data_IF_625328333743
#
_entry.id   IF_625328333743
#
_cell.length_a   1.000
_cell.length_b   1.000
_cell.length_c   1.000
_cell.angle_alpha   90.00
_cell.angle_beta   90.00
_cell.angle_gamma   90.00
#
_symmetry.space_group_name_H-M   'P 1'
#
loop_
_entity.id
_entity.type
_entity.pdbx_description
1 polymer ?
#
# COMPACT_ATOMS: atom_id res chain seq x y z
N UNK A 1 -11.32 23.70 4.37
CA UNK A 1 -11.58 22.55 3.45
C UNK A 1 -10.79 22.76 2.13
N UNK A 2 -10.52 21.73 1.20
CA UNK A 2 -9.60 21.99 0.28
C UNK A 2 -10.59 22.59 -1.28
N UNK A 3 -10.14 22.84 -1.85
CA UNK A 3 -10.40 23.82 -3.31
C UNK A 3 -11.31 22.71 -3.94
N UNK A 4 -11.62 21.42 -4.07
CA UNK A 4 -12.26 20.46 -4.73
C UNK A 4 -13.51 20.11 -4.03
N UNK A 5 -13.66 20.27 -2.56
CA UNK A 5 -14.81 19.87 -2.20
C UNK A 5 -16.14 19.76 -2.63
N UNK A 6 -17.38 18.98 -2.09
CA UNK A 6 -18.73 19.35 -2.48
C UNK A 6 -19.39 20.15 -1.84
N UNK A 7 -20.69 20.93 -1.96
CA UNK A 7 -21.72 21.52 -1.12
C UNK A 7 -20.86 22.51 -0.66
N UNK A 8 -21.48 23.65 0.65
CA UNK A 8 -21.74 24.57 1.08
C UNK A 8 -21.16 24.31 2.45
N UNK A 9 -20.24 24.53 3.01
CA UNK A 9 -19.30 24.65 4.34
C UNK A 9 -20.62 24.99 5.52
N UNK A 10 -20.91 24.33 6.35
CA UNK A 10 -22.10 25.01 7.66
C UNK A 10 -20.65 24.91 8.79
N UNK A 11 -21.55 25.46 9.75
CA UNK A 11 -20.59 26.04 10.51
C UNK A 11 -19.68 24.54 10.84
N UNK A 12 -20.95 23.39 11.24
CA UNK A 12 -19.72 22.17 11.97
C UNK A 12 -18.67 21.76 10.94
N UNK A 13 -18.88 22.55 9.40
CA UNK A 13 -17.93 21.51 8.63
C UNK A 13 -16.77 22.81 8.90
N UNK A 14 -17.01 24.19 9.67
CA UNK A 14 -15.95 24.81 9.92
C UNK A 14 -15.46 24.48 10.98
N UNK A 15 -15.94 24.35 11.86
CA UNK A 15 -15.41 23.54 13.17
C UNK A 15 -14.65 22.03 12.50
N UNK A 16 -14.97 21.16 11.74
CA UNK A 16 -14.40 20.39 11.55
C UNK A 16 -12.82 21.08 10.92
N UNK A 17 -13.24 21.96 9.86
CA UNK A 17 -11.72 22.37 9.10
C UNK A 17 -10.92 22.52 9.95
N UNK A 18 -11.65 23.34 11.36
CA UNK A 18 -10.51 24.12 12.19
C UNK A 18 -9.66 22.85 12.87
N UNK A 19 -10.34 21.68 13.57
CA UNK A 19 -9.91 20.68 13.70
C UNK A 19 -8.92 20.32 13.03
N UNK A 20 -8.82 19.95 11.55
CA UNK A 20 -7.89 19.60 10.75
C UNK A 20 -6.63 20.48 10.54
N UNK A 21 -6.98 21.98 10.67
CA UNK A 21 -5.75 22.69 10.50
C UNK A 21 -5.38 22.80 11.76
N UNK A 22 -5.72 22.92 12.61
CA UNK A 22 -4.96 22.45 14.25
C UNK A 22 -3.75 21.52 14.47
N UNK A 23 -4.54 20.25 14.23
CA UNK A 23 -3.55 19.02 14.07
C UNK A 23 -2.81 18.82 13.08
N UNK A 24 -2.10 20.17 12.01
CA UNK A 24 -1.87 19.68 10.43
C UNK A 24 -2.52 18.21 9.89
N UNK A 25 -3.80 18.24 9.57
CA UNK A 25 -4.11 17.04 8.61
C UNK A 25 -4.99 17.98 7.82
N UNK A 26 -4.78 16.90 6.34
CA UNK A 26 -5.14 16.99 5.10
C UNK A 26 -6.84 16.68 5.04
N UNK A 27 -7.45 16.84 4.60
CA UNK A 27 -8.83 16.32 4.07
C UNK A 27 -8.79 15.81 2.88
N UNK A 28 -8.52 14.55 2.40
CA UNK A 28 -8.38 13.76 0.98
C UNK A 28 -9.29 13.68 0.33
N UNK A 29 -10.61 13.94 0.69
CA UNK A 29 -11.95 14.12 -0.05
C UNK A 29 -11.90 15.55 -1.12
N UNK A 30 -11.45 16.73 -0.20
CA UNK A 30 -11.65 17.83 -0.60
C UNK A 30 -10.30 18.16 -1.57
N UNK A 31 -9.25 17.65 -1.84
CA UNK A 31 -8.18 18.21 -2.63
C UNK A 31 -7.31 17.43 -3.61
N UNK A 32 -8.51 17.00 -3.98
CA UNK A 32 -8.28 15.81 -5.33
C UNK A 32 -9.23 16.25 -6.65
N UNK A 33 -8.74 16.91 -7.56
CA UNK A 33 -10.05 17.16 -8.82
C UNK A 33 -10.55 16.06 -9.02
N UNK A 34 -12.00 15.69 -8.77
CA UNK A 34 -13.02 14.56 -9.58
C UNK A 34 -14.06 15.14 -9.51
N UNK A 35 -14.68 14.37 -10.44
CA UNK A 35 -16.32 14.43 -10.80
C UNK A 35 -16.99 14.60 -9.72
N UNK A 36 -18.16 15.00 -9.45
CA UNK A 36 -19.31 15.27 -8.59
C UNK A 36 -19.80 13.90 -8.39
N UNK A 37 -19.86 12.88 -8.97
CA UNK A 37 -19.88 11.44 -8.89
C UNK A 37 -19.24 10.72 -8.21
N UNK A 38 -17.92 11.68 -7.92
CA UNK A 38 -17.07 10.82 -6.97
C UNK A 38 -16.45 11.53 -5.51
N UNK A 39 -17.31 12.45 -5.62
CA UNK A 39 -17.34 13.57 -4.17
C UNK A 39 -18.30 13.16 -2.98
N UNK A 40 -19.53 13.01 -3.42
CA UNK A 40 -20.76 12.94 -2.71
C UNK A 40 -20.87 11.52 -1.54
N UNK A 41 -20.98 11.52 -0.58
CA UNK A 41 -20.96 10.88 0.30
C UNK A 41 -22.36 10.38 0.90
N UNK A 42 -22.79 11.13 0.54
CA UNK A 42 -24.22 10.81 1.23
C UNK A 42 -25.53 11.54 0.34
N UNK A 43 -26.32 11.09 0.15
CA UNK A 43 -27.86 11.74 -0.89
C UNK A 43 -28.92 11.52 0.14
N UNK A 44 -29.86 12.62 0.01
CA UNK A 44 -30.68 12.99 1.00
C UNK A 44 -31.99 11.29 -0.08
N UNK A 45 -32.60 11.03 1.03
CA UNK A 45 -34.11 9.95 0.58
C UNK A 45 -34.76 10.66 -0.67
N UNK A 46 -35.31 11.72 -0.60
CA UNK A 46 -35.64 12.22 -1.76
C UNK A 46 -34.96 11.95 -3.07
N UNK A 47 -33.14 11.68 -2.97
CA UNK A 47 -32.21 11.59 -4.11
C UNK A 47 -32.29 13.33 -4.90
N UNK A 48 -32.70 14.28 -4.07
CA UNK A 48 -32.52 15.66 -4.71
C UNK A 48 -31.26 16.04 -4.20
N UNK A 49 -30.61 15.90 -2.67
CA UNK A 49 -29.38 16.34 -2.18
C UNK A 49 -28.42 15.98 -1.85
N UNK A 50 -27.30 16.07 -2.35
CA UNK A 50 -25.73 15.41 -1.88
C UNK A 50 -25.11 16.15 -1.53
N UNK A 51 -24.38 15.78 -0.27
CA UNK A 51 -23.71 16.46 0.25
C UNK A 51 -22.30 15.17 0.26
N UNK A 52 -21.13 16.24 0.82
CA UNK A 52 -19.51 15.34 0.83
C UNK A 52 -20.11 15.41 2.97
N UNK A 53 -19.77 14.45 3.83
CA UNK A 53 -20.10 14.75 4.74
C UNK A 53 -19.30 13.68 5.58
N UNK A 54 -18.84 12.78 4.64
CA UNK A 54 -17.61 11.23 5.21
C UNK A 54 -16.76 11.68 4.84
N UNK A 55 -15.09 11.93 5.43
CA UNK A 55 -13.91 12.37 5.02
C UNK A 55 -12.77 11.29 5.77
N UNK A 56 -11.98 10.97 4.62
CA UNK A 56 -10.53 10.60 4.88
C UNK A 56 -9.44 11.78 5.24
N UNK A 57 -9.17 11.69 6.11
CA UNK A 57 -7.71 12.70 6.56
C UNK A 57 -6.64 11.90 7.00
N UNK A 58 -5.85 12.60 6.94
CA UNK A 58 -4.30 12.33 6.65
C UNK A 58 -3.42 13.33 7.18
N UNK A 59 -2.51 12.90 8.01
CA UNK A 59 -1.48 13.87 8.70
C UNK A 59 -0.97 14.62 7.49
N UNK A 60 -0.68 15.88 7.91
CA UNK A 60 0.13 16.47 6.18
C UNK A 60 2.01 15.96 6.23
N UNK A 61 2.45 15.62 7.13
CA UNK A 61 3.46 15.22 7.08
C UNK A 61 3.48 13.89 5.72
N UNK A 62 2.56 13.24 5.45
CA UNK A 62 2.44 12.02 4.93
C UNK A 62 1.42 11.89 3.67
N UNK A 63 1.36 13.25 3.43
CA UNK A 63 0.26 14.34 2.35
C UNK A 63 0.84 13.29 1.31
N UNK A 64 1.77 13.06 0.63
CA UNK A 64 2.28 12.29 -0.94
C UNK A 64 2.05 11.18 -0.61
N UNK A 65 1.82 10.26 0.64
CA UNK A 65 1.20 8.95 -0.02
C UNK A 65 -0.14 8.96 0.07
N UNK A 66 -1.02 9.81 0.28
CA UNK A 66 -2.26 9.97 -0.63
C UNK A 66 -2.16 10.32 -1.98
N UNK A 67 -2.96 9.14 -2.56
CA UNK A 67 -2.89 9.24 -4.39
C UNK A 67 -4.30 9.66 -4.51
N UNK A 68 -5.39 9.68 -4.48
CA UNK A 68 -6.59 9.61 -4.30
C UNK A 68 -7.40 9.64 -3.17
N UNK A 69 -8.97 10.47 -2.88
CA UNK A 69 -9.58 9.41 -2.28
C UNK A 69 -11.52 9.93 -3.47
N UNK A 70 -12.15 8.93 -3.02
CA UNK A 70 -12.89 8.87 -4.10
C UNK A 70 -14.24 8.32 -3.94
N UNK A 71 -15.65 8.64 -3.78
CA UNK A 71 -16.65 8.08 -3.69
C UNK A 71 -16.93 7.07 -4.35
N UNK A 72 -17.58 5.47 -3.98
CA UNK A 72 -17.54 4.52 -4.90
C UNK A 72 -19.26 4.22 -4.95
N UNK A 73 -20.21 4.77 -5.81
CA UNK A 73 -21.58 4.52 -5.63
C UNK A 73 -21.99 3.33 -5.97
N UNK A 74 -21.31 2.38 -7.01
CA UNK A 74 -21.96 1.06 -7.05
C UNK A 74 -21.44 -0.02 -6.05
N UNK A 75 -21.15 0.72 -4.80
CA UNK A 75 -20.74 -0.64 -3.90
C UNK A 75 -22.27 -0.48 -2.63
N UNK A 76 -22.54 -1.95 -2.90
CA UNK A 76 -23.81 -1.81 -2.19
C UNK A 76 -22.87 -2.06 -0.26
N UNK A 77 -23.66 -0.78 0.24
CA UNK A 77 -23.70 -0.56 2.03
C UNK A 77 -24.42 0.12 2.67
N UNK A 78 -25.42 0.98 1.98
CA UNK A 78 -26.53 1.48 2.41
C UNK A 78 -27.01 2.65 1.37
N UNK A 79 -28.34 2.66 1.23
CA UNK A 79 -29.40 3.14 0.55
C UNK A 79 -28.80 4.87 0.33
N UNK A 80 -28.57 5.58 1.80
CA UNK A 80 -28.12 7.21 1.43
C UNK A 80 -26.42 7.52 1.78
N UNK A 81 -25.89 6.44 2.12
CA UNK A 81 -24.28 6.53 1.62
C UNK A 81 -23.45 6.16 1.00
N UNK A 82 -22.46 6.82 0.49
CA UNK A 82 -21.57 5.92 -0.57
C UNK A 82 -20.52 5.72 0.64
N UNK A 83 -19.94 4.49 -0.47
CA UNK A 83 -18.44 4.33 0.46
C UNK A 83 -17.31 5.08 -0.20
N UNK A 84 -16.24 5.47 1.21
CA UNK A 84 -15.52 6.60 0.81
C UNK A 84 -14.20 5.54 0.55
N UNK A 85 -13.62 5.89 -0.56
CA UNK A 85 -11.90 5.03 -0.62
C UNK A 85 -10.93 6.05 -0.97
N UNK A 86 -9.87 5.52 0.15
CA UNK A 86 -8.67 6.38 -0.56
C UNK A 86 -7.83 5.22 -1.22
N UNK A 87 -6.63 5.87 -1.87
CA UNK A 87 -6.02 4.83 -2.57
C UNK A 87 -4.80 5.69 -2.03
N UNK A 88 -3.37 4.99 -1.50
CA UNK A 88 -2.38 5.16 -0.45
C UNK A 88 -1.37 4.57 -1.12
N UNK A 89 -0.25 5.00 -1.31
CA UNK A 89 1.40 4.71 -1.59
C UNK A 89 2.63 4.46 -0.69
N UNK A 90 2.46 3.49 -0.16
CA UNK A 90 3.30 3.54 1.53
C UNK A 90 4.61 3.21 0.55
N UNK A 91 5.47 4.19 1.18
CA UNK A 91 6.97 3.86 1.21
C UNK A 91 7.58 3.84 2.51
N UNK A 92 7.78 2.43 2.40
CA UNK A 92 8.34 1.44 3.88
C UNK A 92 9.80 1.64 3.30
N UNK A 93 10.28 2.10 4.35
CA UNK A 93 11.62 1.84 4.74
C UNK A 93 12.14 -0.01 5.04
N UNK A 94 12.63 -0.23 4.10
CA UNK A 94 13.60 -2.14 4.27
C UNK A 94 14.44 -1.76 5.57
N UNK A 95 13.57 -2.63 6.53
CA UNK A 95 13.56 -3.42 8.14
C UNK A 95 15.05 -3.76 7.43
N UNK A 96 16.02 -4.22 7.04
CA UNK A 96 17.40 -5.00 7.04
C UNK A 96 17.32 -5.54 8.27
N UNK A 97 17.02 -6.50 8.89
CA UNK A 97 17.63 -7.37 9.44
C UNK A 97 18.84 -8.00 8.96
N UNK A 98 19.91 -6.95 9.19
CA UNK A 98 20.95 -7.05 8.82
C UNK A 98 21.58 -7.86 10.02
N UNK A 99 21.30 -9.35 10.25
CA UNK A 99 21.60 -10.24 11.27
C UNK A 99 21.43 -11.99 11.84
N UNK A 100 21.41 -12.59 10.40
CA UNK A 100 20.94 -13.89 10.57
C UNK A 100 21.00 -14.91 9.75
N UNK A 101 21.85 -14.45 8.27
CA UNK A 101 22.54 -15.30 7.50
C UNK A 101 23.54 -14.45 7.26
N UNK A 102 24.73 -14.96 8.25
CA UNK A 102 26.00 -14.74 8.03
C UNK A 102 26.29 -16.01 6.92
N UNK A 103 26.35 -15.09 5.26
CA UNK A 103 26.87 -16.59 4.47
C UNK A 103 27.92 -17.61 5.62
N UNK A 104 27.13 -18.33 5.26
CA UNK A 104 27.69 -19.83 6.10
C UNK A 104 29.03 -20.03 5.22
N UNK A 105 29.98 -19.77 6.41
CA UNK A 105 31.28 -20.21 5.90
C UNK A 105 31.92 -21.25 6.00
N UNK A 106 31.52 -21.93 5.11
CA UNK A 106 31.66 -23.54 5.27
C UNK A 106 33.30 -23.52 5.31
N UNK A 107 33.78 -24.40 6.12
CA UNK A 107 35.61 -24.71 6.38
C UNK A 107 35.89 -25.43 5.24
N UNK A 108 36.55 -25.04 4.63
CA UNK A 108 36.82 -26.17 3.45
C UNK A 108 38.77 -26.46 3.75
N UNK A 109 38.78 -26.40 4.87
CA UNK A 109 40.31 -26.84 5.20
C UNK A 109 40.54 -28.50 4.81
N UNK A 110 39.56 -29.20 4.83
CA UNK A 110 39.10 -30.80 4.34
C UNK A 110 39.53 -30.68 3.35
N UNK A 111 39.12 -29.44 2.00
CA UNK A 111 39.17 -30.00 0.74
C UNK A 111 40.42 -30.09 0.25
N UNK A 112 41.99 -29.68 1.22
CA UNK A 112 43.46 -29.52 0.64
C UNK A 112 43.78 -31.00 0.94
N UNK A 113 42.87 -31.87 1.29
CA UNK A 113 43.09 -33.56 1.07
C UNK A 113 43.46 -33.78 -0.38
N UNK A 114 44.13 -34.92 -0.96
CA UNK A 114 43.29 -35.29 -2.20
C UNK A 114 42.38 -36.22 -2.29
N UNK A 115 42.15 -37.21 -1.28
CA UNK A 115 41.20 -37.94 -1.11
C UNK A 115 40.07 -37.78 -0.83
N UNK A 116 39.66 -36.60 -0.34
CA UNK A 116 38.57 -35.93 0.42
C UNK A 116 38.24 -35.77 -0.19
N UNK A 117 39.01 -34.30 -1.73
CA UNK A 117 38.55 -33.42 -2.64
C UNK A 117 37.79 -34.73 -3.32
N UNK A 118 38.38 -35.77 -3.80
CA UNK A 118 37.81 -36.36 -5.19
C UNK A 118 36.32 -37.12 -4.85
N UNK A 119 36.35 -37.97 -3.18
CA UNK A 119 35.37 -38.36 -2.38
C UNK A 119 34.40 -37.19 -2.85
N UNK A 120 34.41 -35.75 -2.16
CA UNK A 120 33.47 -35.04 -2.40
C UNK A 120 32.84 -34.61 -3.67
N UNK A 121 34.01 -34.84 -4.57
CA UNK A 121 33.64 -34.26 -6.37
C UNK A 121 32.78 -35.46 -6.86
N UNK A 122 32.44 -37.09 -6.46
CA UNK A 122 31.77 -38.23 -6.85
C UNK A 122 30.76 -37.88 -6.25
N UNK A 123 30.75 -37.40 -4.79
CA UNK A 123 29.23 -37.06 -4.22
C UNK A 123 28.38 -36.10 -4.80
N UNK A 124 29.53 -34.89 -5.19
CA UNK A 124 28.59 -33.74 -5.99
C UNK A 124 27.71 -34.39 -7.12
N UNK A 125 28.98 -34.60 -7.71
CA UNK A 125 28.33 -35.70 -9.19
C UNK A 125 27.27 -36.33 -9.21
N UNK A 126 26.77 -37.45 -8.24
CA UNK A 126 26.43 -38.15 -8.47
C UNK A 126 24.60 -37.53 -7.54
N UNK A 127 24.71 -36.52 -6.94
CA UNK A 127 23.92 -36.03 -6.44
C UNK A 127 23.02 -35.05 -7.53
N UNK A 128 23.78 -34.46 -8.23
CA UNK A 128 23.29 -32.91 -9.17
C UNK A 128 23.51 -34.33 -11.02
N UNK A 129 23.85 -35.55 -10.95
CA UNK A 129 23.65 -36.43 -12.41
C UNK A 129 21.81 -36.12 -13.00
N UNK A 130 20.97 -36.11 -12.15
CA UNK A 130 19.69 -36.10 -12.99
C UNK A 130 19.37 -34.79 -13.56
N UNK A 131 20.20 -33.59 -13.05
CA UNK A 131 20.24 -32.16 -13.66
C UNK A 131 21.55 -32.17 -15.25
N UNK A 132 21.97 -32.61 -14.66
CA UNK A 132 23.17 -32.88 -16.18
C UNK A 132 22.54 -33.93 -17.53
N UNK A 133 21.17 -34.78 -17.07
CA UNK A 133 20.77 -35.87 -17.92
C UNK A 133 19.98 -34.67 -18.61
N UNK A 134 19.18 -34.04 -18.10
CA UNK A 134 17.74 -33.01 -18.51
C UNK A 134 19.14 -32.06 -19.44
N UNK A 135 19.85 -31.78 -19.65
CA UNK A 135 20.90 -30.94 -20.06
C UNK A 135 20.93 -31.23 -21.48
N UNK A 136 21.00 -32.71 -21.91
CA UNK A 136 21.42 -33.64 -22.47
C UNK A 136 20.24 -33.91 -23.87
N UNK A 137 18.89 -33.87 -23.15
CA UNK A 137 18.25 -34.22 -23.60
C UNK A 137 17.19 -33.07 -24.44
N UNK A 138 18.17 -32.19 -24.85
CA UNK A 138 17.68 -30.83 -25.36
C UNK A 138 18.83 -30.78 -26.91
#
# INVERSE_FOLDING_TARGET
MGRHGLGERNENGERFANLCAFNKLIIGGTIFPHKRIHKATWISPDHTTENQIDHIYINKKFRRTMEGVRTRRGADIAPDHHLVVANLKLKLKKNWTTGQTALQRFNTAFLRDTDKLNEFKIALNNRFQALQDLLKEE
#
